data_IF_683609631404
#
_entry.id   IF_683609631404
#
_cell.length_a   1.000
_cell.length_b   1.000
_cell.length_c   1.000
_cell.angle_alpha   90.00
_cell.angle_beta   90.00
_cell.angle_gamma   90.00
#
_symmetry.space_group_name_H-M   'P 1'
#
loop_
_entity.id
_entity.type
_entity.pdbx_description
1 polymer ?
#
# COMPACT_ATOMS: atom_id res chain seq x y z
N UNK A 1 7.46 -1.84 -25.98
CA UNK A 1 6.52 -2.02 -25.27
C UNK A 1 5.86 -1.27 -23.59
N UNK A 2 5.22 -0.84 -23.67
CA UNK A 2 4.72 -0.53 -22.14
C UNK A 2 4.63 -1.04 -21.20
N UNK A 3 5.45 -1.49 -20.43
CA UNK A 3 5.28 -2.65 -19.29
C UNK A 3 4.19 -2.54 -17.97
N UNK A 4 3.03 -2.29 -17.85
CA UNK A 4 2.10 -2.05 -17.61
C UNK A 4 2.21 -2.72 -16.05
N UNK A 5 2.60 -1.80 -15.10
CA UNK A 5 3.22 -1.21 -14.00
C UNK A 5 2.59 -2.03 -12.78
N UNK A 6 1.09 -2.30 -13.20
CA UNK A 6 -0.05 -2.71 -12.27
C UNK A 6 0.38 -4.63 -12.19
N UNK A 7 0.87 -5.34 -12.77
CA UNK A 7 0.94 -6.19 -12.99
C UNK A 7 1.79 -7.49 -12.54
N UNK A 8 2.31 -7.06 -11.12
CA UNK A 8 3.74 -7.79 -11.26
C UNK A 8 3.47 -8.59 -9.77
N UNK A 9 2.06 -8.52 -9.28
CA UNK A 9 2.24 -9.85 -8.07
C UNK A 9 1.73 -11.12 -8.87
N UNK A 10 2.74 -11.91 -9.31
CA UNK A 10 2.05 -13.78 -9.59
C UNK A 10 0.37 -13.66 -9.74
N UNK A 11 -0.04 -13.25 -8.31
CA UNK A 11 -1.01 -13.98 -7.85
C UNK A 11 -2.06 -12.97 -8.21
N UNK A 12 -1.78 -11.74 -8.65
CA UNK A 12 -2.66 -10.57 -9.57
C UNK A 12 -2.13 -10.82 -11.01
N UNK A 13 -2.08 -11.32 -11.40
CA UNK A 13 -1.38 -11.58 -12.90
C UNK A 13 -2.46 -13.35 -13.27
N UNK A 14 -2.28 -13.69 -12.46
CA UNK A 14 -2.95 -15.12 -12.89
C UNK A 14 -4.71 -14.93 -12.47
N UNK A 15 -5.13 -13.72 -12.12
CA UNK A 15 -6.54 -13.58 -11.34
C UNK A 15 -6.55 -12.41 -12.71
N UNK A 16 -6.25 -11.53 -13.22
CA UNK A 16 -6.47 -11.04 -14.38
C UNK A 16 -6.60 -12.17 -15.68
N UNK A 17 -5.80 -12.67 -16.02
CA UNK A 17 -5.29 -13.57 -17.22
C UNK A 17 -5.73 -14.75 -17.06
N UNK A 18 -6.78 -15.36 -16.99
CA UNK A 18 -7.46 -16.67 -16.95
C UNK A 18 -7.24 -17.46 -17.61
N UNK A 19 -6.50 -17.10 -18.99
CA UNK A 19 -6.17 -17.93 -20.76
C UNK A 19 -4.75 -17.53 -20.56
N UNK A 20 -3.85 -17.61 -19.79
CA UNK A 20 -2.15 -17.66 -19.85
C UNK A 20 -2.03 -18.97 -19.31
N UNK A 21 -1.32 -19.61 -20.39
CA UNK A 21 -0.36 -20.84 -19.55
C UNK A 21 0.11 -21.06 -18.55
N UNK A 22 -0.10 -21.89 -17.32
CA UNK A 22 1.06 -21.72 -16.41
C UNK A 22 2.56 -22.33 -16.82
N UNK A 23 2.91 -22.99 -17.67
CA UNK A 23 4.38 -22.89 -17.94
C UNK A 23 4.56 -21.35 -18.47
N UNK A 24 3.87 -20.89 -19.22
CA UNK A 24 4.42 -19.68 -20.15
C UNK A 24 4.46 -18.60 -18.99
N UNK A 25 3.83 -18.41 -17.85
CA UNK A 25 3.95 -17.94 -16.30
C UNK A 25 5.59 -18.36 -15.91
N UNK A 26 6.15 -19.71 -15.22
CA UNK A 26 6.72 -20.03 -14.47
C UNK A 26 7.90 -19.84 -15.66
N UNK A 27 7.88 -20.46 -16.70
CA UNK A 27 9.46 -19.89 -17.34
C UNK A 27 10.03 -18.30 -17.67
N UNK A 28 9.30 -17.17 -17.56
CA UNK A 28 9.39 -16.21 -17.43
C UNK A 28 10.25 -15.59 -16.03
N UNK A 29 9.32 -16.58 -14.69
CA UNK A 29 9.88 -16.55 -13.75
C UNK A 29 11.39 -16.76 -13.46
N UNK A 30 11.41 -17.85 -14.09
CA UNK A 30 12.98 -19.06 -14.22
C UNK A 30 13.48 -18.05 -14.65
N UNK A 31 12.89 -17.60 -16.13
CA UNK A 31 14.25 -16.38 -16.76
C UNK A 31 14.71 -15.30 -15.93
N UNK A 32 13.96 -14.58 -15.44
CA UNK A 32 13.89 -13.45 -14.49
C UNK A 32 15.07 -13.86 -13.02
N UNK A 33 14.69 -14.94 -12.38
CA UNK A 33 15.44 -15.07 -11.08
C UNK A 33 16.94 -15.85 -11.56
N UNK A 34 16.86 -16.87 -12.59
CA UNK A 34 17.96 -17.68 -12.23
C UNK A 34 18.97 -17.44 -13.65
N UNK A 35 18.26 -17.15 -14.73
CA UNK A 35 18.86 -16.93 -15.36
C UNK A 35 19.50 -14.73 -15.67
N UNK A 36 18.75 -14.05 -15.19
CA UNK A 36 18.76 -12.67 -15.00
C UNK A 36 19.57 -12.33 -13.56
N UNK A 37 19.06 -13.48 -12.60
CA UNK A 37 19.42 -13.02 -11.35
C UNK A 37 18.90 -11.90 -10.68
N UNK A 38 17.71 -11.47 -11.19
CA UNK A 38 16.81 -10.13 -10.51
C UNK A 38 16.17 -10.91 -9.11
N UNK A 39 16.37 -10.09 -8.42
CA UNK A 39 15.63 -10.36 -6.90
C UNK A 39 14.51 -9.34 -6.65
N UNK A 40 13.27 -10.42 -6.50
CA UNK A 40 12.22 -9.31 -7.09
C UNK A 40 11.35 -9.58 -5.76
N UNK A 41 10.58 -8.39 -4.94
CA UNK A 41 9.24 -8.97 -4.14
C UNK A 41 8.09 -8.72 -4.69
N UNK A 42 7.27 -9.59 -4.54
CA UNK A 42 5.83 -9.24 -4.98
C UNK A 42 5.18 -8.47 -4.38
N UNK A 43 4.98 -8.22 -2.43
CA UNK A 43 4.65 -7.84 -1.77
C UNK A 43 5.03 -8.00 -0.49
N UNK A 44 5.64 -6.42 0.09
CA UNK A 44 5.65 -6.37 1.41
C UNK A 44 4.04 -5.01 2.31
N UNK A 45 4.27 -5.53 3.37
CA UNK A 45 3.19 -4.98 3.90
C UNK A 45 4.30 -4.19 5.18
N UNK A 46 3.75 -2.83 5.14
CA UNK A 46 4.57 -2.09 6.36
C UNK A 46 3.88 -1.10 7.49
N UNK A 47 3.57 -1.44 8.60
CA UNK A 47 2.91 -0.96 9.55
C UNK A 47 3.61 0.23 10.10
N UNK A 48 3.30 1.50 9.99
CA UNK A 48 2.94 2.84 10.46
C UNK A 48 3.27 3.22 11.58
N UNK A 49 1.91 2.80 11.99
CA UNK A 49 1.40 3.03 13.63
C UNK A 49 0.55 1.96 13.76
N UNK A 50 0.14 1.62 15.23
CA UNK A 50 -0.04 1.34 16.14
C UNK A 50 -1.05 1.87 16.64
N UNK A 51 -1.27 3.34 16.76
CA UNK A 51 -2.58 4.10 17.19
C UNK A 51 -3.70 3.70 15.93
N UNK A 52 -4.94 3.59 16.70
CA UNK A 52 -6.65 3.56 15.88
C UNK A 52 -7.12 4.33 16.27
N UNK A 53 -8.10 5.19 15.72
CA UNK A 53 -9.40 5.74 16.53
C UNK A 53 -10.82 4.75 16.57
N UNK A 54 -10.58 2.92 16.19
CA UNK A 54 -11.39 2.09 16.39
C UNK A 54 -10.61 1.25 16.97
N UNK A 55 -11.88 0.42 18.21
CA UNK A 55 -11.51 -0.80 18.72
C UNK A 55 -12.12 -1.96 18.12
N UNK A 56 -11.90 -2.32 16.82
CA UNK A 56 -12.79 -3.53 16.16
C UNK A 56 -12.59 -4.88 16.96
N UNK A 57 -13.34 -5.66 17.13
CA UNK A 57 -13.57 -7.03 17.68
C UNK A 57 -12.70 -7.97 17.06
N UNK A 58 -12.59 -7.91 15.11
CA UNK A 58 -11.97 -9.06 14.59
C UNK A 58 -10.93 -7.83 13.45
N UNK A 59 -9.80 -7.29 14.50
CA UNK A 59 -8.73 -6.26 14.21
C UNK A 59 -7.79 -7.63 13.88
N UNK A 60 -7.62 -7.29 12.23
CA UNK A 60 -6.50 -8.49 11.61
C UNK A 60 -4.90 -8.28 12.15
N UNK A 61 -4.64 -6.98 13.09
CA UNK A 61 -3.69 -6.63 13.24
C UNK A 61 -3.47 -6.14 14.94
N UNK A 62 -4.98 -7.23 15.46
CA UNK A 62 -4.43 -7.12 16.92
C UNK A 62 -4.53 -5.74 18.24
N UNK A 63 -4.64 -4.72 17.11
CA UNK A 63 -4.76 -3.28 17.78
C UNK A 63 -5.51 -3.08 19.06
N UNK A 64 -6.29 -3.53 19.20
CA UNK A 64 -7.06 -3.17 20.43
C UNK A 64 -6.48 -4.15 21.63
N UNK A 65 -6.01 -5.06 21.79
CA UNK A 65 -5.36 -5.94 22.77
C UNK A 65 -3.29 -5.36 22.95
N UNK A 66 -3.33 -4.53 22.12
CA UNK A 66 -2.10 -3.48 22.31
C UNK A 66 -2.01 -2.82 23.58
N UNK A 67 -0.85 -3.19 24.85
CA UNK A 67 -0.58 -2.50 25.98
C UNK A 67 0.19 -0.91 25.54
N UNK A 68 0.80 -0.47 24.17
CA UNK A 68 1.54 0.39 23.63
C UNK A 68 0.98 0.66 22.35
N UNK A 69 0.84 1.61 22.30
CA UNK A 69 -0.17 2.04 20.62
C UNK A 69 0.66 3.24 20.28
N UNK A 70 1.83 3.18 19.66
CA UNK A 70 2.52 4.10 19.45
C UNK A 70 2.78 4.29 17.41
N UNK A 71 3.42 5.81 16.90
CA UNK A 71 3.64 5.87 15.62
C UNK A 71 4.97 5.56 15.71
N UNK A 72 5.17 4.88 14.80
CA UNK A 72 6.70 4.24 14.24
C UNK A 72 7.60 5.85 13.58
N UNK A 73 8.27 6.28 14.05
CA UNK A 73 9.21 7.26 13.32
C UNK A 73 9.77 6.78 12.19
N UNK A 74 9.30 7.92 10.98
CA UNK A 74 9.16 7.76 9.58
C UNK A 74 10.46 7.23 9.21
N UNK A 75 11.32 8.42 9.68
CA UNK A 75 13.30 8.42 9.36
C UNK A 75 13.64 6.69 9.42
N UNK A 76 13.32 5.97 10.22
CA UNK A 76 13.50 5.02 11.13
C UNK A 76 12.50 3.53 9.47
N UNK A 77 11.64 4.25 9.65
CA UNK A 77 11.24 3.54 8.46
C UNK A 77 11.68 3.27 6.91
N UNK A 78 12.11 4.52 6.97
CA UNK A 78 12.60 5.43 5.13
C UNK A 78 13.87 4.48 5.58
N UNK A 79 14.81 4.32 6.46
CA UNK A 79 15.90 3.68 6.50
C UNK A 79 15.65 2.43 6.43
N UNK A 80 14.92 1.57 6.53
CA UNK A 80 14.69 0.19 6.50
C UNK A 80 14.35 -0.57 5.11
N UNK A 81 13.48 0.31 4.59
CA UNK A 81 13.01 1.01 3.11
C UNK A 81 14.07 0.53 2.18
N UNK A 82 15.28 1.47 2.62
CA UNK A 82 15.99 2.16 1.37
C UNK A 82 17.37 0.83 1.73
N UNK A 83 17.24 0.23 3.06
CA UNK A 83 18.25 -1.20 3.28
C UNK A 83 17.91 -2.35 2.03
N UNK A 84 16.32 -2.39 2.39
CA UNK A 84 15.81 -3.44 1.54
C UNK A 84 15.84 -3.22 -0.02
N UNK A 85 15.72 -1.97 -0.58
CA UNK A 85 15.56 -1.45 -2.07
C UNK A 85 17.11 -1.35 -2.53
N UNK A 86 17.76 -1.51 -1.42
CA UNK A 86 19.75 -1.47 -1.99
C UNK A 86 19.78 -2.96 -2.69
N UNK A 87 18.91 -4.02 -2.05
CA UNK A 87 19.49 -5.33 -1.89
C UNK A 87 18.59 -5.94 -3.15
N UNK A 88 17.38 -5.17 -3.69
CA UNK A 88 16.13 -6.13 -4.78
C UNK A 88 15.94 -5.00 -5.69
N UNK A 89 15.92 -5.67 -7.03
CA UNK A 89 15.61 -4.96 -8.19
C UNK A 89 14.19 -4.29 -7.99
N UNK A 90 13.42 -4.93 -7.78
CA UNK A 90 11.82 -4.36 -7.82
C UNK A 90 10.94 -4.42 -6.54
N UNK A 91 10.52 -4.16 -6.18
CA UNK A 91 9.06 -4.24 -5.26
C UNK A 91 7.85 -4.10 -5.76
N UNK A 92 7.19 -4.88 -6.13
CA UNK A 92 5.59 -4.93 -6.64
C UNK A 92 4.89 -4.30 -6.31
N UNK A 93 4.67 -4.37 -4.99
CA UNK A 93 3.53 -4.01 -4.31
C UNK A 93 4.04 -3.40 -2.81
N UNK A 94 4.12 -2.20 -2.04
CA UNK A 94 4.26 -1.83 -1.12
C UNK A 94 2.73 -1.23 -0.09
N UNK A 95 2.53 -2.25 0.80
CA UNK A 95 1.53 -1.56 1.21
C UNK A 95 1.91 -0.90 2.98
N UNK A 96 0.87 0.01 2.86
CA UNK A 96 1.10 0.95 4.18
C UNK A 96 -0.05 0.68 4.95
N UNK A 97 -0.15 -0.01 6.37
CA UNK A 97 -0.89 -0.68 7.04
C UNK A 97 -1.05 0.21 8.60
N UNK A 98 -1.61 -0.65 9.37
CA UNK A 98 -1.23 -0.09 10.70
C UNK A 98 -2.60 0.19 11.47
N UNK A 99 -2.62 0.74 12.26
CA UNK A 99 -4.01 0.92 13.16
C UNK A 99 -4.84 1.59 11.93
N UNK A 100 -4.73 3.66 12.10
CA UNK A 100 -5.47 4.12 10.97
C UNK A 100 -4.41 5.05 10.57
N UNK A 101 -3.90 4.65 9.37
CA UNK A 101 -3.11 5.30 9.14
C UNK A 101 -2.89 6.92 8.56
N UNK A 102 -4.26 7.14 8.49
CA UNK A 102 -4.78 8.96 8.23
C UNK A 102 -4.15 9.30 9.70
N UNK A 103 -4.03 9.26 11.18
CA UNK A 103 -4.02 9.22 12.20
C UNK A 103 -2.29 9.92 11.91
N UNK A 104 -1.15 9.32 11.21
CA UNK A 104 0.38 9.75 11.36
C UNK A 104 0.30 10.89 11.14
N UNK A 105 0.88 11.71 11.97
CA UNK A 105 1.37 13.27 12.00
C UNK A 105 2.34 13.75 10.38
N UNK A 106 3.26 12.06 9.93
CA UNK A 106 4.17 12.67 9.77
C UNK A 106 4.17 11.54 7.78
N UNK A 107 2.28 11.07 7.93
CA UNK A 107 2.01 10.30 6.80
C UNK A 107 2.59 11.05 5.44
N UNK A 108 2.35 12.54 5.33
CA UNK A 108 2.62 13.32 4.04
C UNK A 108 4.00 12.75 3.88
N UNK A 109 5.05 12.92 4.51
CA UNK A 109 6.38 12.60 4.22
C UNK A 109 6.71 11.47 3.72
N UNK A 110 6.21 10.16 4.35
CA UNK A 110 6.55 9.33 3.71
C UNK A 110 5.91 8.63 2.66
N UNK A 111 4.51 9.43 2.37
CA UNK A 111 3.90 9.25 0.94
C UNK A 111 4.91 9.62 -0.09
N UNK A 112 5.40 11.26 0.01
CA UNK A 112 6.52 11.15 -1.14
C UNK A 112 7.57 10.80 -1.05
N UNK A 113 8.44 10.30 0.11
CA UNK A 113 9.58 9.22 -0.17
C UNK A 113 8.80 7.79 -0.96
N UNK A 114 7.89 7.16 -0.49
CA UNK A 114 7.81 6.37 -1.49
C UNK A 114 7.11 6.29 -3.05
N UNK A 115 6.63 7.44 -2.91
CA UNK A 115 5.87 7.80 -4.31
C UNK A 115 7.53 8.22 -5.36
N UNK A 116 8.49 8.43 -4.64
CA UNK A 116 9.86 8.91 -5.49
C UNK A 116 10.49 7.80 -5.93
N UNK A 117 10.19 6.06 -5.12
CA UNK A 117 11.23 5.63 -5.64
C UNK A 117 10.91 4.68 -7.04
N UNK A 118 11.76 4.33 -7.49
CA UNK A 118 11.30 3.95 -8.79
C UNK A 118 11.24 2.37 -8.98
N UNK A 119 12.10 1.95 -7.71
CA UNK A 119 12.10 0.36 -7.06
C UNK A 119 10.48 -0.64 -6.87
N UNK A 120 9.74 0.77 -6.60
CA UNK A 120 8.33 0.32 -6.22
C UNK A 120 7.53 0.73 -6.62
N UNK A 121 6.84 -0.50 -7.32
CA UNK A 121 5.53 -0.33 -8.25
C UNK A 121 4.49 -0.07 -8.05
N UNK A 122 3.56 -0.54 -7.25
CA UNK A 122 2.27 -0.07 -6.82
C UNK A 122 2.40 -0.08 -5.61
N UNK A 123 1.65 1.67 -4.43
CA UNK A 123 1.48 1.09 -3.38
C UNK A 123 -0.02 1.15 -3.35
N UNK A 124 -0.56 0.66 -2.09
CA UNK A 124 -1.58 0.56 -0.97
C UNK A 124 -1.47 0.92 0.05
N UNK A 125 -2.98 2.25 0.48
CA UNK A 125 -2.99 3.09 1.73
C UNK A 125 -4.12 2.29 2.42
N UNK A 126 -4.03 2.10 2.96
CA UNK A 126 -4.92 1.16 3.83
C UNK A 126 -5.85 1.95 5.13
N UNK A 127 -6.90 2.22 4.87
CA UNK A 127 -7.88 3.17 5.87
C UNK A 127 -9.44 2.32 6.12
N UNK A 128 -9.87 2.74 7.56
CA UNK A 128 -10.99 2.37 8.19
C UNK A 128 -12.23 3.00 7.77
N UNK A 129 -12.14 4.21 6.84
CA UNK A 129 -13.12 5.13 6.42
C UNK A 129 -13.51 6.24 7.34
N UNK A 130 -12.57 6.09 8.75
CA UNK A 130 -13.48 7.37 9.48
C UNK A 130 -12.59 8.53 9.72
N UNK A 131 -11.56 8.71 9.04
CA UNK A 131 -11.25 9.77 8.98
C UNK A 131 -10.58 10.44 7.66
N UNK A 132 -11.47 11.67 7.29
CA UNK A 132 -11.41 12.71 6.23
C UNK A 132 -9.69 12.94 6.05
N UNK A 133 -8.74 12.94 5.45
CA UNK A 133 -7.60 13.37 5.23
C UNK A 133 -7.95 14.95 5.47
N UNK A 134 -6.62 15.99 5.40
CA UNK A 134 -6.23 17.11 4.56
C UNK A 134 -5.96 17.02 2.85
N UNK A 135 -6.77 17.78 2.45
CA UNK A 135 -6.66 18.38 0.66
C UNK A 135 -5.24 17.89 0.39
N UNK A 136 -4.21 18.56 1.28
CA UNK A 136 -3.30 18.41 0.24
C UNK A 136 -2.66 17.23 0.60
N UNK A 137 -2.78 16.03 1.26
CA UNK A 137 -2.57 14.60 1.22
C UNK A 137 -3.44 13.95 0.32
N UNK A 138 -4.65 14.54 -0.17
CA UNK A 138 -5.14 13.76 -1.13
C UNK A 138 -4.85 14.21 -2.29
N UNK A 139 -4.79 15.35 -2.50
CA UNK A 139 -3.87 16.24 -4.08
C UNK A 139 -2.54 15.50 -4.38
N UNK A 140 -1.76 14.64 -2.92
CA UNK A 140 -0.23 14.23 -3.11
C UNK A 140 -0.74 12.87 -3.73
N UNK A 141 -1.90 12.06 -3.08
CA UNK A 141 -2.23 10.77 -3.21
C UNK A 141 -2.78 10.36 -4.65
N UNK A 142 -3.70 11.75 -4.89
CA UNK A 142 -4.21 11.61 -6.09
C UNK A 142 -3.31 11.59 -7.37
N UNK A 143 -2.28 12.34 -7.47
CA UNK A 143 -0.64 12.22 -8.41
C UNK A 143 0.32 11.65 -8.21
N UNK A 144 0.14 10.38 -7.06
CA UNK A 144 0.69 9.43 -6.99
C UNK A 144 0.37 7.43 -7.79
N UNK A 145 1.07 7.16 -7.45
CA UNK A 145 1.36 5.77 -8.14
C UNK A 145 0.58 5.11 -6.61
N UNK A 146 -0.26 5.57 -5.52
CA UNK A 146 -0.98 5.19 -4.47
C UNK A 146 -2.14 4.61 -5.37
N UNK A 147 -3.14 3.68 -4.86
CA UNK A 147 -4.20 3.14 -4.04
C UNK A 147 -4.60 3.02 -2.80
N UNK A 148 -5.87 3.85 -2.34
CA UNK A 148 -6.59 3.69 -0.84
C UNK A 148 -6.99 2.69 -1.24
N UNK A 149 -7.28 1.83 -0.31
CA UNK A 149 -8.18 0.60 0.14
C UNK A 149 -8.90 0.65 1.10
N UNK A 150 -10.23 0.75 0.94
CA UNK A 150 -11.01 1.06 1.90
C UNK A 150 -11.75 -0.18 2.82
N UNK A 151 -11.41 -0.27 3.79
CA UNK A 151 -11.66 -1.48 4.48
C UNK A 151 -12.77 -1.11 5.29
N UNK A 152 -14.03 -1.97 4.49
CA UNK A 152 -15.84 -1.35 4.38
C UNK A 152 -16.17 -2.19 5.93
N UNK A 153 -15.98 -1.57 7.10
CA UNK A 153 -16.48 -2.36 8.25
C UNK A 153 -18.19 -1.97 8.28
N UNK A 154 -18.96 -1.46 7.22
CA UNK A 154 -20.07 -1.37 6.99
C UNK A 154 -20.80 -0.39 8.13
N UNK A 155 -19.85 0.24 8.64
CA UNK A 155 -20.45 1.30 9.67
C UNK A 155 -21.46 2.40 9.58
N UNK A 156 -22.42 2.31 10.25
CA UNK A 156 -23.43 3.61 9.81
C UNK A 156 -22.96 4.87 9.82
N UNK A 157 -22.18 5.27 9.29
CA UNK A 157 -21.54 6.35 9.22
C UNK A 157 -21.33 7.03 7.84
N UNK A 158 -21.90 8.30 7.92
CA UNK A 158 -22.16 9.70 7.36
C UNK A 158 -20.42 9.54 6.46
N UNK A 159 -19.46 10.13 7.21
CA UNK A 159 -18.05 9.92 6.81
C UNK A 159 -17.25 9.21 6.08
N UNK A 160 -17.91 8.12 5.77
CA UNK A 160 -17.55 6.95 4.59
C UNK A 160 -17.65 7.65 3.26
N UNK A 161 -19.44 7.95 3.44
CA UNK A 161 -19.76 8.73 2.01
C UNK A 161 -18.93 10.18 1.82
N UNK A 162 -18.64 11.02 3.05
CA UNK A 162 -17.90 12.05 2.86
C UNK A 162 -16.36 12.23 2.15
N UNK A 163 -16.04 11.09 2.91
CA UNK A 163 -14.87 10.42 2.54
C UNK A 163 -14.09 10.11 0.63
N UNK A 164 -15.36 9.07 0.51
CA UNK A 164 -15.44 8.88 -0.73
C UNK A 164 -15.50 10.24 -1.67
N UNK A 165 -16.56 10.48 -1.53
CA UNK A 165 -16.91 12.31 -2.05
C UNK A 165 -15.77 13.11 -2.02
N UNK A 166 -14.89 13.17 -0.98
CA UNK A 166 -13.42 13.50 -1.07
C UNK A 166 -12.38 13.08 -1.91
N UNK A 167 -12.52 11.76 -2.41
CA UNK A 167 -11.40 10.83 -3.41
C UNK A 167 -11.97 11.33 -4.56
N UNK A 168 -13.31 11.14 -4.94
CA UNK A 168 -13.67 11.70 -6.44
C UNK A 168 -13.52 13.27 -6.79
N UNK A 169 -13.63 13.88 -5.73
CA UNK A 169 -13.27 15.57 -6.14
C UNK A 169 -11.70 15.33 -6.39
N UNK A 170 -11.14 15.11 -5.75
CA UNK A 170 -9.38 14.96 -5.81
C UNK A 170 -8.84 14.21 -6.84
N UNK A 171 -9.89 12.85 -7.10
CA UNK A 171 -9.42 12.39 -8.72
C UNK A 171 -8.70 10.82 -7.94
N UNK A 172 -8.21 10.91 -6.63
CA UNK A 172 -8.21 10.09 -5.22
C UNK A 172 -8.52 8.05 -6.06
N UNK A 173 -7.32 7.62 -6.64
CA UNK A 173 -8.01 5.93 -6.79
C UNK A 173 -8.15 5.27 -5.43
N UNK A 174 -9.62 4.71 -5.27
CA UNK A 174 -9.85 4.13 -4.19
C UNK A 174 -10.21 2.44 -4.63
N UNK A 175 -10.03 1.37 -3.71
CA UNK A 175 -10.51 -0.03 -3.83
C UNK A 175 -11.26 -0.75 -2.73
#
# INVERSE_FOLDING_TARGET
MKLNIRKECLHYWQKENKNISRFHLYSQIWFRQVVLKKFEIPYLEMFITTKCNLRCKHCSNLIPVLNNRQNYEISTLVEWLDVLLSKIDCLYRLKIHGGEVFLHPQLTELIAYVNNQPKIKSIRLTTNETIIPADNILQLIASSKIVVQISDYRLPNTKTQQLIDKFKEFGVRYI
#
